data_IF_075978658233
#
_entry.id   IF_075978658233
#
_cell.length_a   1.000
_cell.length_b   1.000
_cell.length_c   1.000
_cell.angle_alpha   90.00
_cell.angle_beta   90.00
_cell.angle_gamma   90.00
#
_symmetry.space_group_name_H-M   'P 1'
#
loop_
_entity.id
_entity.type
_entity.pdbx_description
1 polymer ?
#
# COMPACT_ATOMS: atom_id res chain seq x y z
N UNK A 1 -15.27 8.43 10.41
CA UNK A 1 -13.48 8.31 11.54
C UNK A 1 -12.93 6.90 12.33
N UNK A 2 -13.71 6.52 12.95
CA UNK A 2 -13.16 4.99 13.89
C UNK A 2 -12.81 4.35 13.40
N UNK A 3 -14.18 3.66 12.11
CA UNK A 3 -13.30 2.74 11.02
C UNK A 3 -12.38 2.94 10.36
N UNK A 4 -11.65 4.14 10.06
CA UNK A 4 -10.71 4.19 8.81
C UNK A 4 -9.46 3.94 10.08
N UNK A 5 -8.98 4.51 10.75
CA UNK A 5 -8.49 4.08 11.74
C UNK A 5 -8.16 2.83 12.50
N UNK A 6 -8.98 2.14 12.76
CA UNK A 6 -8.81 0.92 12.76
C UNK A 6 -8.21 -0.19 11.97
N UNK A 7 -9.03 -0.07 10.52
CA UNK A 7 -8.44 -0.87 9.55
C UNK A 7 -7.07 -0.08 8.78
N UNK A 8 -6.62 1.19 9.22
CA UNK A 8 -4.95 1.81 8.87
C UNK A 8 -4.16 0.89 10.46
N UNK A 9 -4.73 1.01 11.75
CA UNK A 9 -3.96 0.00 12.62
C UNK A 9 -3.96 -1.12 12.30
N UNK A 10 -4.79 -1.65 11.64
CA UNK A 10 -5.12 -3.48 11.43
C UNK A 10 -4.36 -4.04 10.29
N UNK A 11 -4.00 -2.97 9.15
CA UNK A 11 -3.30 -3.23 7.95
C UNK A 11 -1.35 -2.73 8.55
N UNK A 12 -1.45 -2.23 9.46
CA UNK A 12 0.17 -1.77 10.34
C UNK A 12 0.46 -2.79 10.97
N UNK A 13 -0.62 -3.73 11.71
CA UNK A 13 -0.05 -4.97 12.43
C UNK A 13 -0.14 -5.84 11.53
N UNK A 14 -0.63 -6.32 10.38
CA UNK A 14 -0.66 -7.54 9.17
C UNK A 14 0.54 -6.95 8.89
N UNK A 15 0.75 -5.72 7.98
CA UNK A 15 2.25 -5.59 7.87
C UNK A 15 3.18 -6.03 8.35
N UNK A 16 3.57 -5.47 9.88
CA UNK A 16 4.43 -6.07 10.72
C UNK A 16 4.40 -7.77 10.87
N UNK A 17 3.70 -8.54 11.08
CA UNK A 17 3.45 -9.61 11.30
C UNK A 17 4.17 -10.62 9.77
N UNK A 18 3.83 -10.04 8.64
CA UNK A 18 4.16 -10.72 7.84
C UNK A 18 5.40 -10.27 7.15
N UNK A 19 6.60 -8.89 7.71
CA UNK A 19 7.48 -9.06 7.61
C UNK A 19 8.45 -9.46 8.92
N UNK A 20 8.03 -10.09 10.09
CA UNK A 20 8.47 -10.44 11.21
C UNK A 20 8.56 -11.94 11.24
N UNK A 21 7.13 -12.74 10.21
CA UNK A 21 7.42 -14.18 9.83
C UNK A 21 7.74 -14.45 8.87
N UNK A 22 7.77 -13.79 7.91
CA UNK A 22 7.98 -14.07 6.48
C UNK A 22 9.35 -15.11 6.26
N UNK A 23 10.59 -14.52 7.41
CA UNK A 23 11.41 -15.49 7.11
C UNK A 23 11.79 -16.49 8.45
N UNK A 24 11.41 -17.74 8.99
CA UNK A 24 11.70 -18.66 10.56
C UNK A 24 12.38 -19.72 10.28
N UNK A 25 12.80 -19.67 11.23
CA UNK A 25 13.54 -21.16 11.38
C UNK A 25 12.72 -22.45 11.30
N UNK A 26 12.92 -23.06 10.90
CA UNK A 26 12.81 -24.61 10.79
C UNK A 26 12.22 -25.03 12.26
N UNK A 27 12.62 -25.25 13.12
CA UNK A 27 12.86 -25.06 14.60
C UNK A 27 11.87 -24.62 15.27
N UNK A 28 11.55 -23.01 14.84
CA UNK A 28 10.90 -22.16 15.64
C UNK A 28 9.30 -22.83 14.90
N UNK A 29 9.06 -22.40 13.35
CA UNK A 29 7.77 -23.01 13.11
C UNK A 29 7.18 -24.27 13.69
N UNK A 30 8.00 -25.43 13.82
CA UNK A 30 7.65 -26.84 14.60
C UNK A 30 7.63 -26.50 15.70
N UNK A 31 7.74 -25.88 16.14
CA UNK A 31 7.67 -25.29 17.92
C UNK A 31 6.71 -24.30 17.98
N UNK A 32 5.69 -24.16 16.97
CA UNK A 32 4.44 -22.90 17.58
C UNK A 32 4.91 -21.92 17.54
N UNK A 33 6.03 -21.48 17.34
CA UNK A 33 6.43 -19.87 17.12
C UNK A 33 5.87 -19.19 16.29
N UNK A 34 5.67 -17.65 16.79
CA UNK A 34 5.34 -17.12 15.51
C UNK A 34 3.24 -16.61 15.96
N UNK A 35 2.53 -16.01 14.85
CA UNK A 35 1.61 -15.96 15.48
C UNK A 35 0.39 -16.88 14.88
N UNK A 36 1.16 -17.89 14.03
CA UNK A 36 0.30 -18.73 13.64
C UNK A 36 -1.03 -18.52 12.66
N UNK A 37 -0.94 -17.21 12.06
CA UNK A 37 -1.51 -16.84 10.75
C UNK A 37 -0.78 -17.32 9.70
N UNK A 38 -1.61 -17.43 8.49
CA UNK A 38 -1.48 -17.51 7.14
C UNK A 38 -1.21 -16.33 6.73
N UNK A 39 0.41 -15.94 6.20
CA UNK A 39 0.62 -14.37 5.49
C UNK A 39 0.20 -14.05 4.50
N UNK A 40 0.20 -15.34 3.38
CA UNK A 40 -0.86 -14.98 2.11
C UNK A 40 -1.87 -14.60 2.71
N UNK A 41 -2.60 -15.26 3.11
CA UNK A 41 -4.46 -14.92 4.17
C UNK A 41 -4.11 -13.41 4.60
N UNK A 42 -3.09 -12.89 5.58
CA UNK A 42 -2.54 -11.41 5.71
C UNK A 42 -2.75 -10.96 4.64
N UNK A 43 -1.69 -11.56 3.76
CA UNK A 43 -1.68 -10.12 2.58
C UNK A 43 -2.91 -9.88 1.77
N UNK A 44 -3.48 -10.83 1.87
CA UNK A 44 -5.26 -11.15 0.88
C UNK A 44 -5.99 -9.90 1.63
N UNK A 45 -6.32 -10.14 3.37
CA UNK A 45 -7.07 -9.19 4.01
C UNK A 45 -6.57 -7.86 3.59
N UNK A 46 -5.15 -7.06 4.18
CA UNK A 46 -4.76 -5.89 3.42
C UNK A 46 -4.51 -5.73 2.13
N UNK A 47 -5.43 -6.42 0.95
CA UNK A 47 -5.78 -6.28 -0.29
C UNK A 47 -6.93 -5.15 -0.08
N UNK A 48 -8.43 -6.33 0.66
CA UNK A 48 -9.18 -5.80 0.54
C UNK A 48 -9.52 -4.66 2.02
N UNK A 49 -8.60 -4.59 2.92
CA UNK A 49 -8.25 -3.10 3.42
C UNK A 49 -8.35 -2.03 2.43
N UNK A 50 -7.31 -1.89 1.58
CA UNK A 50 -6.98 -1.34 0.71
C UNK A 50 -7.85 -0.46 -0.10
N UNK A 51 -8.79 -1.60 -0.32
CA UNK A 51 -10.19 -1.54 -1.14
C UNK A 51 -11.02 -0.60 -0.09
N UNK A 52 -11.41 -0.89 0.58
CA UNK A 52 -11.84 0.03 2.09
C UNK A 52 -12.02 0.64 2.30
N UNK A 53 -10.74 1.13 2.41
CA UNK A 53 -9.90 2.55 2.99
C UNK A 53 -9.86 3.61 2.01
N UNK A 54 -10.17 3.14 0.39
CA UNK A 54 -10.36 4.42 -0.38
C UNK A 54 -11.42 4.83 -0.51
N UNK A 55 -12.81 3.81 -0.27
CA UNK A 55 -13.73 3.84 -0.14
C UNK A 55 -14.38 5.07 0.82
N UNK A 56 -13.58 4.58 2.09
CA UNK A 56 -13.82 5.22 2.92
C UNK A 56 -13.18 6.88 2.71
N UNK A 57 -12.64 6.95 2.44
CA UNK A 57 -11.43 8.34 2.04
C UNK A 57 -12.47 9.11 0.94
N UNK A 58 -13.20 8.42 -0.38
CA UNK A 58 -13.81 8.89 -1.06
C UNK A 58 -15.03 9.57 -0.07
N UNK A 59 -15.91 8.25 0.92
CA UNK A 59 -17.43 8.68 1.37
C UNK A 59 -17.07 10.30 2.13
N UNK A 60 -15.38 10.60 2.85
CA UNK A 60 -15.37 11.58 3.61
C UNK A 60 -14.89 12.59 3.04
N UNK A 61 -14.58 12.35 1.78
CA UNK A 61 -14.47 13.51 0.47
C UNK A 61 -15.67 13.82 0.36
N UNK A 62 -16.83 13.16 0.24
CA UNK A 62 -18.08 13.29 -0.36
C UNK A 62 -18.73 14.01 0.90
N UNK A 63 -18.53 13.79 2.62
CA UNK A 63 -19.17 14.51 3.34
C UNK A 63 -18.57 16.01 3.35
N UNK A 64 -17.30 15.82 3.34
CA UNK A 64 -16.80 17.23 3.28
C UNK A 64 -16.82 18.01 2.44
N UNK A 65 -17.40 17.80 1.03
CA UNK A 65 -17.72 18.72 -0.11
C UNK A 65 -19.46 18.83 -0.11
N UNK A 66 -20.56 18.65 1.00
CA UNK A 66 -21.46 18.67 1.13
C UNK A 66 -22.19 17.81 0.46
N UNK A 67 -21.70 16.65 -0.10
CA UNK A 67 -22.48 15.59 -0.55
C UNK A 67 -23.81 14.83 0.49
N UNK A 68 -24.95 14.29 0.29
CA UNK A 68 -25.57 14.38 1.12
C UNK A 68 -25.83 12.29 0.54
N UNK A 69 -25.91 12.27 -0.57
CA UNK A 69 -25.67 11.04 -1.05
C UNK A 69 -24.57 10.02 -1.49
N UNK A 70 -24.14 9.48 -1.18
CA UNK A 70 -22.84 8.44 -1.76
C UNK A 70 -23.17 7.92 -2.40
N UNK A 71 -22.58 7.74 -3.71
CA UNK A 71 -22.68 7.07 -4.75
C UNK A 71 -21.10 5.68 -5.30
N UNK A 72 -20.42 5.17 -4.95
CA UNK A 72 -19.08 4.58 -5.10
C UNK A 72 -18.66 4.65 -6.24
N UNK A 73 -19.86 4.11 -7.60
CA UNK A 73 -19.71 3.87 -8.59
C UNK A 73 -19.20 5.18 -9.37
N UNK A 74 -19.89 6.36 -8.91
CA UNK A 74 -19.81 7.47 -9.52
C UNK A 74 -18.47 7.96 -9.27
N UNK A 75 -18.22 7.90 -7.76
CA UNK A 75 -16.92 8.08 -6.71
C UNK A 75 -15.56 7.63 -7.37
N UNK A 76 -15.84 6.49 -8.27
CA UNK A 76 -15.00 5.98 -9.21
C UNK A 76 -14.24 6.64 -10.31
N UNK A 77 -14.99 7.45 -10.83
CA UNK A 77 -14.59 8.14 -12.04
C UNK A 77 -14.18 9.32 -11.54
N UNK A 78 -14.38 9.73 -10.44
CA UNK A 78 -13.35 10.94 -9.85
C UNK A 78 -12.07 11.27 -10.05
N UNK A 79 -11.23 12.13 -10.35
CA UNK A 79 -9.61 12.25 -9.96
C UNK A 79 -9.33 11.84 -8.28
N UNK A 80 -9.89 11.91 -7.48
CA UNK A 80 -10.01 11.50 -6.10
C UNK A 80 -10.08 10.01 -5.68
N UNK A 81 -10.58 9.41 -6.71
CA UNK A 81 -10.11 7.97 -6.53
C UNK A 81 -9.14 7.70 -7.25
N UNK A 82 -8.60 7.99 -8.11
CA UNK A 82 -6.88 7.84 -8.46
C UNK A 82 -5.56 8.39 -7.54
N UNK A 83 -6.32 9.54 -6.96
CA UNK A 83 -5.29 9.73 -5.55
C UNK A 83 -4.88 8.95 -4.67
N UNK A 84 -6.56 8.31 -4.16
CA UNK A 84 -6.31 7.82 -2.81
C UNK A 84 -5.73 5.70 -3.42
N UNK A 85 -6.14 5.44 -4.55
CA UNK A 85 -5.73 4.11 -4.91
C UNK A 85 -3.98 4.61 -5.20
N UNK A 86 -3.90 5.76 -5.60
CA UNK A 86 -2.21 5.58 -5.72
C UNK A 86 -1.27 5.52 -4.61
N UNK A 87 -1.99 6.57 -3.32
CA UNK A 87 -1.39 6.44 -2.03
C UNK A 87 -1.56 4.94 -1.45
N UNK A 88 -2.61 3.94 -1.60
CA UNK A 88 -2.48 2.79 -1.16
C UNK A 88 -1.55 1.97 -1.89
N UNK A 89 -1.05 1.84 -3.06
CA UNK A 89 -0.39 1.29 -3.63
C UNK A 89 1.18 1.78 -3.38
N UNK A 90 1.00 2.36 -3.18
CA UNK A 90 2.35 3.17 -2.75
C UNK A 90 3.17 3.02 -1.31
N UNK A 91 1.98 2.84 -0.26
CA UNK A 91 2.34 2.44 0.83
C UNK A 91 2.48 0.60 0.85
N UNK A 92 2.11 0.20 0.16
CA UNK A 92 1.95 -1.45 -0.45
C UNK A 92 3.49 -1.61 -0.76
N UNK A 93 3.57 -0.55 -2.33
CA UNK A 93 5.08 -0.73 -2.70
C UNK A 93 6.10 -0.78 -1.39
N UNK A 94 6.02 0.45 -0.87
CA UNK A 94 7.20 0.79 0.05
C UNK A 94 7.41 -0.57 1.24
N UNK A 95 6.17 -1.40 1.81
CA UNK A 95 6.01 -2.46 2.82
C UNK A 95 7.23 -3.57 2.23
N UNK A 96 6.49 -3.80 0.77
CA UNK A 96 7.34 -4.96 -0.08
C UNK A 96 8.61 -4.43 -0.13
N UNK A 97 9.12 -3.75 -0.31
CA UNK A 97 10.80 -2.84 -0.42
C UNK A 97 11.41 -3.06 0.83
N UNK A 98 10.32 -2.99 2.12
CA UNK A 98 10.84 -3.23 3.07
C UNK A 98 11.70 -4.71 3.88
N UNK A 99 10.19 -5.52 3.23
CA UNK A 99 10.51 -7.27 3.54
C UNK A 99 11.25 -7.71 2.64
N UNK A 100 11.64 -7.03 1.51
CA UNK A 100 12.64 -7.53 0.07
C UNK A 100 14.12 -7.57 0.96
N UNK A 101 14.39 -6.25 1.37
CA UNK A 101 15.44 -5.66 1.96
C UNK A 101 16.12 -6.27 3.49
N UNK A 102 15.07 -6.76 3.96
CA UNK A 102 15.07 -6.98 5.11
C UNK A 102 14.67 -8.55 6.17
N UNK A 103 13.81 -8.98 5.30
CA UNK A 103 13.25 -10.33 5.78
C UNK A 103 12.48 -11.16 3.98
N UNK A 104 13.65 -11.54 3.60
CA UNK A 104 13.73 -12.50 2.73
C UNK A 104 14.94 -13.75 2.95
N UNK A 105 15.24 -15.27 2.25
CA UNK A 105 15.86 -15.11 2.51
C UNK A 105 17.36 -15.14 1.32
N UNK A 106 18.23 -15.01 1.22
CA UNK A 106 19.38 -13.99 0.62
C UNK A 106 19.67 -15.36 -0.65
N UNK A 107 19.45 -15.04 -1.99
CA UNK A 107 19.43 -16.01 -2.92
C UNK A 107 20.63 -16.43 -3.24
N UNK A 108 21.35 -15.92 -2.61
CA UNK A 108 23.09 -16.57 -3.30
C UNK A 108 23.38 -17.34 -2.33
N UNK A 109 23.07 -17.04 -0.29
CA UNK A 109 23.13 -18.25 0.34
C UNK A 109 22.14 -19.16 0.32
N UNK A 110 20.99 -19.33 -0.61
CA UNK A 110 19.81 -19.90 -1.09
C UNK A 110 20.43 -21.22 -2.01
N UNK A 111 21.36 -20.42 -2.72
CA UNK A 111 21.56 -21.40 -3.95
C UNK A 111 22.77 -22.21 -3.49
N UNK A 112 23.78 -21.77 -2.84
CA UNK A 112 24.86 -21.82 -1.98
C UNK A 112 24.38 -23.11 -1.38
N UNK A 113 23.46 -23.26 -0.40
CA UNK A 113 22.68 -24.03 0.79
C UNK A 113 21.98 -25.39 0.13
N UNK A 114 21.29 -24.76 -0.81
CA UNK A 114 20.31 -26.01 -1.55
C UNK A 114 19.19 -25.54 -0.65
N UNK A 115 17.85 -26.67 -1.30
CA UNK A 115 16.65 -26.08 -0.64
C UNK A 115 16.18 -26.81 0.37
N UNK A 116 17.24 -27.07 1.59
CA UNK A 116 17.05 -27.77 2.77
C UNK A 116 18.70 -27.47 3.29
N UNK A 117 19.09 -26.65 2.78
CA UNK A 117 20.53 -25.97 3.68
C UNK A 117 20.11 -25.14 4.95
N UNK A 118 19.43 -23.95 4.32
CA UNK A 118 18.89 -23.28 5.24
C UNK A 118 18.74 -22.90 6.42
N UNK A 119 18.08 -24.36 6.99
CA UNK A 119 17.60 -24.26 8.44
C UNK A 119 16.15 -23.00 8.61
N UNK A 120 15.97 -22.62 7.33
CA UNK A 120 14.55 -21.48 7.17
C UNK A 120 13.47 -21.64 6.21
N UNK A 121 12.73 -21.02 6.74
CA UNK A 121 11.38 -21.30 5.73
C UNK A 121 11.46 -19.77 5.05
N UNK A 122 10.79 -19.75 4.11
CA UNK A 122 9.95 -18.31 4.18
C UNK A 122 8.65 -18.37 3.33
N UNK A 123 7.88 -17.11 3.68
CA UNK A 123 6.60 -17.50 2.61
C UNK A 123 6.28 -16.77 1.45
N UNK A 124 6.81 -15.77 1.34
CA UNK A 124 7.41 -14.46 0.35
C UNK A 124 8.55 -14.63 -0.05
N UNK A 125 9.12 -15.39 -1.00
CA UNK A 125 10.33 -15.36 -1.47
C UNK A 125 10.57 -13.97 -1.77
N UNK A 126 12.35 -13.39 -2.69
CA UNK A 126 12.83 -12.77 -3.19
C UNK A 126 11.76 -12.52 -4.58
N UNK A 127 11.94 -13.19 -5.38
CA UNK A 127 11.49 -13.92 -6.53
C UNK A 127 9.71 -13.04 -6.98
N UNK A 128 9.03 -13.60 -5.67
CA UNK A 128 7.47 -13.07 -5.67
C UNK A 128 7.42 -11.72 -5.04
N UNK A 129 7.76 -11.27 -4.33
CA UNK A 129 7.87 -9.75 -3.94
C UNK A 129 8.58 -9.23 -5.09
N UNK A 130 9.20 -9.30 -5.78
CA UNK A 130 9.49 -8.47 -6.86
C UNK A 130 8.54 -8.49 -8.17
N UNK A 131 8.20 -9.46 -8.23
CA UNK A 131 6.90 -10.04 -9.02
C UNK A 131 5.88 -8.83 -8.13
N UNK A 132 5.39 -9.17 -7.38
CA UNK A 132 4.22 -8.23 -6.37
C UNK A 132 4.73 -6.84 -6.78
N UNK A 133 5.88 -6.16 -6.43
CA UNK A 133 6.52 -5.03 -6.50
C UNK A 133 6.14 -4.89 -8.16
N UNK A 134 6.65 -5.32 -9.08
CA UNK A 134 6.63 -4.85 -10.42
C UNK A 134 5.54 -4.19 -10.89
N UNK A 135 4.23 -5.50 -10.48
CA UNK A 135 2.90 -4.80 -10.97
C UNK A 135 2.65 -3.53 -9.85
N UNK A 136 2.62 -3.63 -8.90
CA UNK A 136 2.52 -2.23 -7.99
C UNK A 136 2.84 -0.66 -8.90
N UNK A 137 4.30 -1.50 -9.12
CA UNK A 137 4.57 0.05 -9.96
C UNK A 137 4.39 0.44 -11.13
N UNK A 138 3.77 -0.97 -11.84
CA UNK A 138 3.57 -0.62 -13.54
C UNK A 138 1.81 0.14 -13.10
N UNK A 139 0.79 -0.34 -11.61
CA UNK A 139 -0.48 0.12 -11.91
C UNK A 139 -0.49 1.91 -11.12
N UNK A 140 0.95 1.99 -10.51
CA UNK A 140 1.28 3.70 -9.74
C UNK A 140 1.50 4.34 -11.17
N UNK A 141 2.70 3.98 -12.52
CA UNK A 141 2.78 4.88 -13.11
C UNK A 141 1.81 5.12 -13.84
N UNK A 142 0.60 4.07 -14.58
CA UNK A 142 -0.73 4.36 -15.19
C UNK A 142 -1.58 5.15 -14.28
N UNK A 143 -1.42 5.28 -13.43
CA UNK A 143 -2.28 6.20 -12.36
C UNK A 143 -1.17 7.43 -12.27
N UNK A 144 -0.61 7.83 -12.05
CA UNK A 144 0.04 8.87 -12.03
C UNK A 144 0.14 10.01 -13.41
N UNK A 145 0.28 8.76 -14.54
CA UNK A 145 0.36 9.41 -16.17
C UNK A 145 -1.29 10.30 -16.36
N UNK A 146 -2.60 8.97 -15.56
CA UNK A 146 -3.87 9.87 -15.62
C UNK A 146 -3.78 10.89 -14.58
N UNK A 147 -3.04 11.18 -13.55
CA UNK A 147 -3.31 12.21 -12.88
C UNK A 147 -3.08 13.58 -13.45
N UNK A 148 -1.31 13.46 -13.88
CA UNK A 148 -0.78 14.66 -14.24
C UNK A 148 -1.40 14.77 -15.69
N UNK A 149 -1.86 13.99 -17.08
CA UNK A 149 -2.89 14.25 -18.02
C UNK A 149 -4.25 15.28 -17.29
N UNK A 150 -4.99 15.03 -15.88
CA UNK A 150 -5.65 16.06 -15.74
C UNK A 150 -5.16 16.87 -15.04
N UNK A 151 -4.35 17.49 -14.70
CA UNK A 151 -3.20 18.19 -14.11
C UNK A 151 -3.31 19.34 -15.10
N UNK A 152 -2.42 18.94 -15.88
CA UNK A 152 -2.23 19.41 -17.47
C UNK A 152 -3.05 20.36 -18.05
N UNK A 153 -4.30 19.66 -18.39
CA UNK A 153 -6.02 20.24 -18.73
C UNK A 153 -6.67 21.18 -17.91
N UNK A 154 -6.54 21.01 -16.50
CA UNK A 154 -7.43 21.20 -15.65
C UNK A 154 -7.16 22.96 -15.55
N UNK A 155 -8.23 24.24 -15.27
CA UNK A 155 -7.93 25.42 -15.37
C UNK A 155 -8.43 25.78 -14.21
N UNK A 156 -7.78 26.88 -13.39
CA UNK A 156 -8.32 27.18 -12.25
C UNK A 156 -7.77 29.07 -12.16
N UNK A 157 -8.81 29.78 -12.12
CA UNK A 157 -8.98 30.95 -12.12
C UNK A 157 -8.22 31.27 -10.53
N UNK A 158 -7.67 32.12 -10.15
CA UNK A 158 -7.00 32.62 -9.15
C UNK A 158 -7.27 34.05 -9.00
N UNK A 159 -7.89 34.78 -7.69
CA UNK A 159 -7.47 36.31 -7.51
C UNK A 159 -6.63 36.68 -7.34
N UNK A 160 -6.34 38.10 -7.05
CA UNK A 160 -4.47 38.40 -6.81
C UNK A 160 -4.42 38.24 -5.73
N UNK A 161 -5.58 38.97 -4.83
CA UNK A 161 -5.81 38.50 -3.80
C UNK A 161 -5.31 37.26 -2.97
N UNK A 162 -5.86 36.04 -3.60
CA UNK A 162 -5.54 34.58 -2.71
C UNK A 162 -3.89 34.16 -3.79
N UNK A 163 -3.76 35.16 -4.47
CA UNK A 163 -1.80 34.92 -4.57
C UNK A 163 -1.06 35.88 -3.93
N UNK A 164 -1.29 36.90 -3.10
CA UNK A 164 -0.49 37.68 -2.40
C UNK A 164 0.09 37.08 -1.72
N UNK A 165 0.11 35.96 -0.22
CA UNK A 165 0.16 35.72 0.66
C UNK A 165 1.39 34.37 -0.15
N UNK A 166 1.28 34.00 -1.24
CA UNK A 166 2.65 32.90 -1.60
C UNK A 166 3.94 34.01 -1.69
N UNK A 167 3.51 34.84 -2.70
CA UNK A 167 4.16 35.67 -3.14
C UNK A 167 5.39 36.46 -2.27
N UNK A 168 4.62 36.33 -0.67
CA UNK A 168 5.68 36.99 0.08
C UNK A 168 6.46 35.96 0.92
N UNK A 169 6.05 34.71 0.74
CA UNK A 169 6.92 33.71 1.21
C UNK A 169 7.99 33.27 0.39
N UNK A 170 8.31 33.60 -1.11
CA UNK A 170 9.61 33.34 -1.73
C UNK A 170 10.39 34.67 -1.54
N UNK A 171 10.35 35.64 -0.84
CA UNK A 171 10.95 36.82 -0.78
C UNK A 171 12.30 36.46 0.36
#
# INVERSE_FOLDING_TARGET
INTRDLICKTKTRYWRIIKSENVMSIKAKKAGMGSGMDLAVLYNKILQMSENLIKIKLMLNAINSGITEFNYEEAKKTHYYNIYKACELKEQLAHWEEILKKATINPAAKAKAGKKGTGKTETFTSAKITAIKSKLQLEINNIDEKLASFNDSATISITDSDMSDIKDMML
#
